data_IF_216962033226
#
_entry.id   IF_216962033226
#
_cell.length_a   1.000
_cell.length_b   1.000
_cell.length_c   1.000
_cell.angle_alpha   90.00
_cell.angle_beta   90.00
_cell.angle_gamma   90.00
#
_symmetry.space_group_name_H-M   'P 1'
#
loop_
_entity.id
_entity.type
_entity.pdbx_description
1 polymer ?
#
# COMPACT_ATOMS: atom_id res chain seq x y z
N UNK A 1 39.91 -24.63 -0.32
CA UNK A 1 40.76 -25.29 1.00
C UNK A 1 40.22 -23.80 1.91
N UNK A 2 39.32 -24.36 3.11
CA UNK A 2 39.07 -24.98 4.41
C UNK A 2 39.45 -23.94 4.90
N UNK A 3 38.10 -23.99 5.91
CA UNK A 3 37.58 -23.60 7.27
C UNK A 3 37.37 -21.95 7.55
N UNK A 4 36.62 -21.27 8.63
CA UNK A 4 36.19 -21.81 9.50
C UNK A 4 34.80 -20.84 10.10
N UNK A 5 33.50 -21.83 10.36
CA UNK A 5 32.55 -21.34 10.94
C UNK A 5 32.70 -22.42 12.83
N UNK A 6 32.78 -21.51 13.98
CA UNK A 6 32.52 -21.85 14.91
C UNK A 6 31.99 -21.01 15.76
N UNK A 7 30.84 -20.49 16.47
CA UNK A 7 30.06 -21.75 17.22
C UNK A 7 29.20 -21.05 18.30
N UNK A 8 27.94 -20.92 17.91
CA UNK A 8 26.52 -20.44 19.58
C UNK A 8 25.65 -21.24 19.28
N UNK A 9 25.56 -22.19 20.07
CA UNK A 9 24.63 -23.33 20.79
C UNK A 9 23.16 -22.71 20.56
N UNK A 10 22.12 -24.00 19.79
CA UNK A 10 20.44 -23.38 20.57
C UNK A 10 20.34 -23.87 21.34
N UNK A 11 19.15 -23.29 22.45
CA UNK A 11 18.77 -24.24 23.88
C UNK A 11 17.96 -25.33 23.07
N UNK A 12 18.34 -26.15 24.02
CA UNK A 12 17.60 -27.61 24.32
C UNK A 12 15.99 -27.48 25.21
N UNK A 13 14.97 -27.70 24.91
CA UNK A 13 13.69 -28.17 25.54
C UNK A 13 13.72 -29.79 26.16
N UNK A 14 13.16 -29.53 27.69
CA UNK A 14 13.45 -31.22 27.61
C UNK A 14 12.35 -32.27 26.78
N UNK A 15 12.81 -33.23 26.60
CA UNK A 15 11.45 -34.35 26.43
C UNK A 15 10.94 -34.92 27.38
N UNK A 16 9.79 -35.07 27.74
CA UNK A 16 9.43 -35.92 28.67
C UNK A 16 8.97 -37.48 28.31
N UNK A 17 9.85 -38.01 28.32
CA UNK A 17 9.81 -39.41 28.20
C UNK A 17 8.66 -39.94 29.16
N UNK A 18 7.89 -41.22 28.59
CA UNK A 18 6.97 -41.46 29.42
C UNK A 18 5.34 -41.35 29.42
N UNK A 19 4.74 -41.84 27.97
CA UNK A 19 3.30 -42.52 28.17
C UNK A 19 3.25 -43.67 27.30
N UNK A 20 2.90 -44.51 27.78
CA UNK A 20 3.23 -46.07 26.55
C UNK A 20 1.05 -46.25 26.24
N UNK A 21 1.09 -45.84 25.12
CA UNK A 21 -0.08 -45.85 24.29
C UNK A 21 0.23 -47.30 23.79
N UNK A 22 -0.51 -48.25 24.25
CA UNK A 22 -1.12 -49.21 23.53
C UNK A 22 -1.68 -49.46 22.02
N UNK A 23 -1.85 -49.58 21.39
CA UNK A 23 -2.38 -49.80 19.93
C UNK A 23 -3.77 -50.70 20.46
N UNK A 24 -5.47 -50.25 20.13
CA UNK A 24 -6.48 -51.16 20.54
C UNK A 24 -6.34 -52.36 19.47
N UNK A 25 -6.29 -54.04 19.94
CA UNK A 25 -6.78 -54.78 19.46
C UNK A 25 -7.81 -54.93 18.71
N UNK A 26 -7.30 -55.79 17.36
CA UNK A 26 -8.55 -55.27 16.34
C UNK A 26 -9.87 -56.39 16.60
N UNK A 27 -10.80 -55.57 16.52
CA UNK A 27 -11.94 -56.20 16.96
C UNK A 27 -12.27 -55.83 15.02
N UNK A 28 -13.19 -56.64 14.65
CA UNK A 28 -13.99 -56.56 12.94
C UNK A 28 -14.69 -55.49 13.45
N UNK A 29 -14.86 -54.39 12.77
CA UNK A 29 -15.62 -53.14 12.63
C UNK A 29 -16.12 -53.24 11.34
N UNK A 30 -17.75 -53.30 11.25
CA UNK A 30 -18.20 -53.60 9.74
C UNK A 30 -17.55 -52.75 8.73
N UNK A 31 -17.68 -53.20 7.36
CA UNK A 31 -16.79 -52.27 6.44
C UNK A 31 -18.14 -51.05 6.25
N UNK A 32 -16.99 -50.13 6.21
CA UNK A 32 -17.77 -48.77 6.15
C UNK A 32 -18.20 -48.68 4.82
N UNK A 33 -19.59 -48.65 4.62
CA UNK A 33 -20.64 -49.17 3.47
C UNK A 33 -19.99 -48.28 2.29
N UNK A 34 -20.32 -48.54 0.88
CA UNK A 34 -20.20 -48.31 0.01
C UNK A 34 -21.31 -47.29 -0.37
N UNK A 35 -21.37 -46.05 0.36
CA UNK A 35 -22.36 -45.14 -0.01
C UNK A 35 -21.33 -43.95 -0.43
N UNK A 36 -20.56 -43.93 -0.76
CA UNK A 36 -19.53 -42.11 -1.31
C UNK A 36 -18.65 -42.82 -2.15
N UNK A 37 -19.35 -43.79 -3.14
CA UNK A 37 -18.71 -44.09 -4.70
C UNK A 37 -19.68 -43.27 -6.10
N UNK A 38 -21.09 -42.60 -5.60
CA UNK A 38 -21.64 -41.61 -6.27
C UNK A 38 -21.38 -40.10 -6.51
N UNK A 39 -20.12 -39.39 -5.97
CA UNK A 39 -19.75 -37.83 -6.28
C UNK A 39 -18.87 -38.02 -7.27
N UNK A 40 -18.77 -38.18 -8.49
CA UNK A 40 -18.08 -37.31 -9.29
C UNK A 40 -19.07 -35.76 -9.95
N UNK A 41 -19.33 -34.97 -8.66
CA UNK A 41 -19.58 -33.96 -9.37
C UNK A 41 -18.48 -32.79 -9.42
N UNK A 42 -17.74 -33.23 -10.51
CA UNK A 42 -16.81 -32.17 -10.34
C UNK A 42 -17.28 -31.25 -12.10
N UNK A 43 -18.15 -30.58 -11.94
CA UNK A 43 -18.92 -29.87 -13.13
C UNK A 43 -17.97 -28.91 -13.60
N UNK A 44 -18.03 -28.88 -15.09
CA UNK A 44 -17.30 -27.99 -15.38
C UNK A 44 -17.45 -26.58 -15.01
N UNK A 45 -17.09 -25.22 -15.15
CA UNK A 45 -16.82 -24.54 -14.69
C UNK A 45 -17.95 -23.86 -15.30
N UNK A 46 -18.74 -23.10 -14.51
CA UNK A 46 -20.33 -22.66 -15.09
C UNK A 46 -19.54 -21.48 -16.14
N UNK A 47 -20.31 -21.41 -17.48
CA UNK A 47 -20.38 -20.47 -18.08
C UNK A 47 -20.51 -19.16 -17.44
N UNK A 48 -19.81 -17.80 -17.99
CA UNK A 48 -19.41 -16.40 -17.12
C UNK A 48 -20.66 -15.64 -17.07
N UNK A 49 -21.40 -15.78 -16.27
CA UNK A 49 -22.61 -15.20 -16.12
C UNK A 49 -22.37 -14.00 -15.48
N UNK A 50 -22.83 -13.15 -16.06
CA UNK A 50 -22.49 -11.64 -15.63
C UNK A 50 -23.25 -11.39 -14.60
N UNK A 51 -24.41 -11.90 -14.07
CA UNK A 51 -25.20 -11.30 -12.74
C UNK A 51 -24.00 -11.94 -11.33
N UNK A 52 -23.79 -12.76 -11.69
CA UNK A 52 -22.18 -12.87 -10.57
C UNK A 52 -21.13 -12.38 -10.52
N UNK A 53 -20.88 -11.65 -11.53
CA UNK A 53 -19.95 -10.58 -11.51
C UNK A 53 -20.08 -9.28 -10.56
N UNK A 54 -21.47 -8.97 -11.01
CA UNK A 54 -22.55 -7.72 -10.55
C UNK A 54 -22.52 -7.92 -8.90
N UNK A 55 -22.72 -9.50 -8.86
CA UNK A 55 -22.52 -9.37 -6.88
C UNK A 55 -20.86 -9.45 -6.45
N UNK A 56 -20.15 -10.07 -7.09
CA UNK A 56 -18.91 -10.37 -6.51
C UNK A 56 -17.96 -8.55 -6.53
N UNK A 57 -18.46 -7.95 -7.29
CA UNK A 57 -17.56 -6.64 -7.57
C UNK A 57 -18.48 -5.96 -6.99
N UNK A 58 -19.87 -5.98 -6.37
CA UNK A 58 -20.36 -4.43 -5.93
C UNK A 58 -19.74 -3.35 -4.80
N UNK A 59 -19.26 -4.17 -4.27
CA UNK A 59 -18.21 -3.38 -3.51
C UNK A 59 -17.06 -2.45 -3.63
N UNK A 60 -16.43 -3.36 -5.11
CA UNK A 60 -15.40 -2.59 -5.60
C UNK A 60 -15.85 -1.70 -6.75
N UNK A 61 -17.15 -1.95 -7.22
CA UNK A 61 -17.36 -0.91 -7.86
C UNK A 61 -17.97 0.31 -7.20
N UNK A 62 -18.44 0.38 -5.84
CA UNK A 62 -19.24 1.16 -4.88
C UNK A 62 -17.85 2.02 -4.97
N UNK A 63 -16.39 1.63 -4.78
CA UNK A 63 -15.55 2.69 -4.35
C UNK A 63 -14.84 3.37 -5.84
N UNK A 64 -15.39 2.37 -7.21
CA UNK A 64 -14.93 2.98 -8.71
C UNK A 64 -15.68 4.31 -9.05
N UNK A 65 -17.29 4.60 -7.66
CA UNK A 65 -18.11 5.24 -8.63
C UNK A 65 -17.68 6.59 -8.13
N UNK A 66 -16.96 6.67 -7.01
CA UNK A 66 -16.43 8.28 -6.55
C UNK A 66 -14.93 8.13 -6.85
N UNK A 67 -14.29 8.45 -7.90
CA UNK A 67 -12.55 8.11 -8.28
C UNK A 67 -12.16 9.47 -7.31
N UNK A 68 -10.66 8.96 -7.12
CA UNK A 68 -10.06 10.06 -6.28
C UNK A 68 -9.08 11.00 -7.53
N UNK A 69 -8.24 11.52 -7.05
CA UNK A 69 -7.83 12.38 -7.93
C UNK A 69 -6.77 12.46 -9.17
N UNK A 70 -7.03 11.04 -9.52
CA UNK A 70 -6.04 9.94 -10.64
C UNK A 70 -4.75 10.18 -10.96
N UNK A 71 -4.15 10.53 -9.79
CA UNK A 71 -2.75 10.81 -9.54
C UNK A 71 -1.67 9.94 -10.12
N UNK A 72 -2.15 8.54 -9.93
CA UNK A 72 -1.37 7.33 -10.60
C UNK A 72 -1.36 7.38 -11.90
N UNK A 73 -2.52 7.92 -12.61
CA UNK A 73 -2.56 7.42 -13.81
C UNK A 73 -1.73 8.59 -14.77
N UNK A 74 -1.62 9.86 -13.79
CA UNK A 74 -0.69 11.01 -14.48
C UNK A 74 0.97 10.34 -14.39
N UNK A 75 1.39 9.86 -13.31
CA UNK A 75 2.79 9.61 -12.43
C UNK A 75 2.83 8.41 -14.15
N UNK A 76 2.05 7.05 -14.30
CA UNK A 76 2.56 6.37 -15.38
C UNK A 76 2.47 7.33 -16.97
N UNK A 77 1.45 8.45 -17.17
CA UNK A 77 1.82 9.06 -18.62
C UNK A 77 3.07 9.71 -18.40
N UNK A 78 3.37 10.44 -17.22
CA UNK A 78 4.54 10.67 -16.72
C UNK A 78 5.95 9.54 -17.56
N UNK A 79 5.97 8.98 -16.79
CA UNK A 79 7.30 8.20 -17.10
C UNK A 79 7.07 7.57 -18.57
N UNK A 80 5.63 7.25 -19.49
CA UNK A 80 5.89 6.76 -20.66
C UNK A 80 6.41 7.51 -21.52
N UNK A 81 6.38 9.03 -21.14
CA UNK A 81 7.94 9.52 -21.96
C UNK A 81 9.10 9.42 -21.67
N UNK A 82 9.61 8.72 -20.88
CA UNK A 82 10.79 8.19 -21.43
C UNK A 82 10.57 6.59 -21.24
N UNK A 83 9.40 6.02 -20.95
CA UNK A 83 9.66 4.15 -21.26
C UNK A 83 8.66 3.83 -22.69
N UNK A 84 8.12 4.59 -22.90
CA UNK A 84 7.45 4.75 -24.48
C UNK A 84 7.03 3.12 -25.02
N UNK A 85 5.99 3.10 -23.55
CA UNK A 85 5.28 1.50 -23.88
C UNK A 85 4.54 1.36 -24.85
N UNK A 86 4.19 0.36 -25.26
CA UNK A 86 3.05 0.09 -27.00
C UNK A 86 1.55 0.63 -26.08
N UNK A 87 1.10 1.32 -27.05
CA UNK A 87 -0.86 1.24 -26.27
C UNK A 87 -1.09 0.38 -25.45
N UNK A 88 -1.33 -0.52 -26.34
CA UNK A 88 -2.31 -1.62 -26.03
C UNK A 88 -1.72 -2.10 -24.60
N UNK A 89 -0.13 -2.57 -24.67
CA UNK A 89 0.31 -2.92 -23.08
C UNK A 89 0.43 -2.00 -21.75
N UNK A 90 0.68 -0.63 -22.17
CA UNK A 90 0.07 0.30 -21.15
C UNK A 90 -1.01 0.69 -20.67
N UNK A 91 -2.22 0.12 -21.54
CA UNK A 91 -3.21 0.42 -21.03
C UNK A 91 -3.65 -1.52 -20.05
N UNK A 92 -3.31 -2.09 -20.26
CA UNK A 92 -3.56 -3.30 -19.36
C UNK A 92 -2.65 -3.41 -17.81
N UNK A 93 -1.30 -2.49 -17.94
CA UNK A 93 -0.27 -1.93 -17.31
C UNK A 93 -1.36 -0.96 -16.27
N UNK A 94 -1.69 0.07 -16.46
CA UNK A 94 -2.86 0.93 -15.91
C UNK A 94 -3.74 0.12 -15.58
N UNK A 95 -4.46 -0.48 -16.06
CA UNK A 95 -5.64 -1.71 -15.82
C UNK A 95 -5.38 -2.09 -14.49
N UNK A 96 -3.87 -2.85 -14.20
CA UNK A 96 -3.77 -3.84 -13.70
C UNK A 96 -3.54 -3.24 -11.72
N UNK A 97 -2.66 -1.84 -12.42
CA UNK A 97 -2.72 -1.36 -11.11
C UNK A 97 -3.17 -0.17 -10.35
N UNK A 98 -4.62 -0.12 -11.12
CA UNK A 98 -5.45 0.42 -10.78
C UNK A 98 -7.01 -0.06 -10.05
N UNK A 99 -7.04 -1.70 -10.77
CA UNK A 99 -7.15 -2.76 -9.72
C UNK A 99 -6.83 -3.19 -8.61
N UNK A 100 -5.95 -2.97 -8.48
CA UNK A 100 -5.12 -3.05 -7.20
C UNK A 100 -5.10 -2.27 -6.24
N UNK A 101 -4.99 -1.01 -6.95
CA UNK A 101 -5.05 -0.03 -6.09
C UNK A 101 -6.87 0.26 -5.35
N UNK A 102 -7.87 0.21 -5.75
CA UNK A 102 -8.97 -0.19 -5.54
C UNK A 102 -9.13 -1.35 -4.72
N UNK A 103 -8.75 -2.38 -5.08
CA UNK A 103 -8.51 -3.60 -3.91
C UNK A 103 -7.98 -3.21 -2.82
N UNK A 104 -6.93 -2.74 -2.95
CA UNK A 104 -6.17 -2.37 -1.72
C UNK A 104 -6.89 -1.79 -0.80
N UNK A 105 -7.36 -0.49 -1.11
CA UNK A 105 -8.17 0.55 -0.36
C UNK A 105 -9.51 0.00 0.31
N UNK A 106 -10.02 -0.93 -0.41
CA UNK A 106 -10.94 -1.94 0.12
C UNK A 106 -10.85 -2.84 1.59
N UNK A 107 -9.56 -3.26 1.23
CA UNK A 107 -8.65 -4.25 2.64
C UNK A 107 -8.01 -3.14 3.47
N UNK A 108 -7.56 -2.18 3.06
CA UNK A 108 -6.93 -0.99 4.22
C UNK A 108 -8.29 -0.28 4.87
N UNK A 109 -9.13 0.18 4.03
CA UNK A 109 -10.16 0.50 5.33
C UNK A 109 -10.87 -0.49 6.19
N UNK A 110 -10.58 -1.66 6.24
CA UNK A 110 -10.68 -2.82 6.93
C UNK A 110 -10.21 -3.03 8.24
N UNK A 111 -8.89 -3.28 7.72
CA UNK A 111 -7.48 -2.99 8.51
C UNK A 111 -6.99 -1.85 9.63
N UNK A 112 -7.61 -0.96 9.00
CA UNK A 112 -7.24 0.84 9.89
C UNK A 112 -9.19 0.99 10.73
N UNK A 113 -10.29 0.32 10.38
CA UNK A 113 -11.32 0.45 10.71
C UNK A 113 -12.01 1.52 10.76
N UNK A 114 -11.70 2.31 9.43
CA UNK A 114 -11.46 3.45 8.45
C UNK A 114 -13.26 3.67 8.89
N UNK A 115 -13.31 5.30 9.12
CA UNK A 115 -15.27 5.37 8.74
C UNK A 115 -15.81 5.91 7.20
N UNK A 116 -15.04 6.67 6.84
CA UNK A 116 -14.89 7.36 5.51
C UNK A 116 -13.69 7.22 4.80
N UNK A 117 -14.21 7.20 3.18
CA UNK A 117 -12.94 7.22 1.84
C UNK A 117 -13.81 8.13 0.75
N UNK A 118 -12.84 9.07 0.68
CA UNK A 118 -13.34 10.50 -0.11
C UNK A 118 -14.86 10.77 0.18
N UNK A 119 -15.24 10.91 1.57
CA UNK A 119 -16.15 11.34 1.64
C UNK A 119 -17.70 10.68 1.77
N UNK A 120 -17.76 9.28 1.48
CA UNK A 120 -18.04 7.99 1.46
C UNK A 120 -17.91 7.59 2.56
N UNK A 121 -19.00 6.67 3.01
CA UNK A 121 -18.95 5.53 4.15
C UNK A 121 -17.99 4.55 3.23
N UNK A 122 -17.08 4.14 4.07
CA UNK A 122 -16.19 2.92 3.44
C UNK A 122 -17.02 1.65 3.03
N UNK A 123 -16.59 0.77 2.06
CA UNK A 123 -17.43 -0.59 1.59
C UNK A 123 -18.02 -1.49 2.31
N UNK A 124 -16.92 -1.84 3.37
CA UNK A 124 -17.35 -3.03 4.42
C UNK A 124 -18.71 -2.42 5.56
N UNK A 125 -18.78 -1.33 5.54
CA UNK A 125 -20.01 -0.46 6.24
C UNK A 125 -21.14 -0.66 5.67
N UNK A 126 -21.36 -0.67 4.59
CA UNK A 126 -22.16 -0.56 3.33
C UNK A 126 -22.50 -2.25 2.61
N UNK A 127 -21.57 -2.54 2.82
CA UNK A 127 -22.19 -4.30 1.88
C UNK A 127 -21.48 -5.75 3.05
N UNK A 128 -21.00 -5.08 4.37
CA UNK A 128 -19.89 -5.85 5.14
C UNK A 128 -19.10 -6.45 4.99
N UNK A 129 -17.96 -6.72 6.24
CA UNK A 129 -16.98 -6.93 5.52
C UNK A 129 -16.32 -8.44 5.03
N UNK A 130 -17.35 -9.24 4.91
CA UNK A 130 -17.25 -10.41 4.08
C UNK A 130 -17.05 -10.40 2.88
N UNK A 131 -18.24 -9.72 2.36
CA UNK A 131 -18.42 -9.32 0.91
C UNK A 131 -17.21 -8.65 0.88
N UNK A 132 -16.94 -7.63 1.26
CA UNK A 132 -16.13 -6.69 1.06
C UNK A 132 -14.64 -7.17 1.03
N UNK A 133 -14.06 -8.05 1.92
CA UNK A 133 -12.65 -8.80 2.20
C UNK A 133 -12.81 -9.69 0.37
N UNK A 134 -14.21 -10.27 0.33
CA UNK A 134 -14.24 -11.40 -0.95
C UNK A 134 -13.71 -10.71 -2.03
N UNK A 135 -14.64 -9.56 -2.30
CA UNK A 135 -14.24 -8.79 -3.34
C UNK A 135 -13.59 -8.29 -3.69
N UNK A 136 -12.46 -7.70 -2.74
CA UNK A 136 -10.99 -7.25 -2.84
C UNK A 136 -10.29 -8.29 -3.11
N UNK A 137 -10.08 -9.66 -2.57
CA UNK A 137 -9.35 -10.61 -3.03
C UNK A 137 -9.48 -10.86 -4.44
N UNK A 138 -11.07 -11.14 -4.76
CA UNK A 138 -11.15 -11.16 -6.32
C UNK A 138 -10.52 -10.55 -7.02
N UNK A 139 -10.67 -9.40 -6.68
CA UNK A 139 -10.20 -7.80 -7.65
C UNK A 139 -8.16 -8.23 -8.05
N UNK A 140 -8.26 -8.83 -6.88
CA UNK A 140 -6.21 -9.23 -6.82
C UNK A 140 -6.29 -10.21 -7.86
N UNK A 141 -6.75 -11.20 -8.04
CA UNK A 141 -7.07 -12.41 -8.40
C UNK A 141 -7.09 -11.96 -10.24
N UNK A 142 -8.35 -11.00 -10.53
CA UNK A 142 -8.77 -10.41 -11.74
C UNK A 142 -7.51 -9.52 -12.29
N UNK A 143 -7.05 -9.08 -11.34
CA UNK A 143 -5.43 -7.85 -11.47
C UNK A 143 -4.43 -9.12 -12.39
N UNK A 144 -4.10 -10.07 -11.61
CA UNK A 144 -3.17 -11.15 -11.88
C UNK A 144 -3.56 -11.90 -13.55
N UNK A 145 -4.95 -12.00 -13.76
CA UNK A 145 -5.50 -12.54 -14.87
C UNK A 145 -5.10 -11.42 -16.20
N UNK A 146 -5.02 -10.22 -15.61
CA UNK A 146 -4.76 -9.04 -16.54
C UNK A 146 -3.43 -9.11 -17.32
N UNK A 147 -2.73 -9.58 -16.16
CA UNK A 147 -0.81 -9.25 -16.25
C UNK A 147 -0.66 -10.33 -16.91
N UNK A 148 -1.30 -11.47 -17.09
CA UNK A 148 -1.19 -12.49 -17.68
C UNK A 148 -1.45 -12.00 -19.18
N UNK A 149 -2.11 -11.35 -19.39
CA UNK A 149 -2.60 -10.68 -21.20
C UNK A 149 -0.90 -9.89 -21.47
N UNK A 150 -0.39 -9.34 -20.82
CA UNK A 150 1.05 -8.89 -21.35
C UNK A 150 2.18 -9.95 -21.54
N UNK A 151 1.68 -10.04 -22.50
CA UNK A 151 2.93 -11.10 -23.66
C UNK A 151 4.30 -10.30 -24.51
N UNK A 152 5.23 -11.43 -24.12
CA UNK A 152 6.43 -10.78 -25.26
C UNK A 152 6.59 -11.40 -26.74
N UNK A 153 7.23 -10.97 -28.14
CA UNK A 153 6.97 -11.47 -28.96
C UNK A 153 6.29 -13.11 -29.14
N UNK A 154 7.38 -13.43 -28.02
CA UNK A 154 7.31 -15.20 -28.25
C UNK A 154 6.09 -15.89 -27.14
N UNK A 155 4.83 -15.03 -26.91
CA UNK A 155 3.87 -15.44 -26.35
C UNK A 155 4.33 -15.37 -24.70
N UNK A 156 5.33 -15.30 -24.23
CA UNK A 156 5.79 -15.42 -22.52
C UNK A 156 5.31 -14.41 -22.23
N UNK A 157 4.53 -14.22 -20.52
CA UNK A 157 3.93 -13.88 -19.77
C UNK A 157 4.96 -13.53 -18.34
N UNK A 158 5.85 -14.85 -18.12
CA UNK A 158 6.77 -14.83 -17.14
C UNK A 158 7.23 -13.57 -16.69
N UNK A 159 8.07 -12.83 -16.95
CA UNK A 159 8.58 -11.73 -16.47
C UNK A 159 7.46 -10.49 -16.09
N UNK A 160 6.27 -10.58 -16.41
CA UNK A 160 4.96 -9.80 -16.10
C UNK A 160 4.98 -10.48 -14.75
N UNK A 161 4.41 -11.69 -14.80
CA UNK A 161 4.15 -12.24 -13.39
C UNK A 161 5.07 -12.78 -12.20
N UNK A 162 6.61 -12.72 -12.70
CA UNK A 162 6.81 -12.31 -11.59
C UNK A 162 6.98 -10.77 -10.99
N UNK A 163 7.34 -9.74 -11.74
CA UNK A 163 7.33 -8.41 -11.28
C UNK A 163 5.77 -8.26 -10.21
N UNK A 164 5.02 -8.77 -11.07
CA UNK A 164 3.56 -8.42 -10.42
C UNK A 164 3.92 -9.11 -8.91
N UNK A 165 4.32 -10.80 -9.10
CA UNK A 165 4.20 -11.32 -7.25
C UNK A 165 5.13 -10.99 -6.55
N UNK A 166 6.29 -10.51 -7.22
CA UNK A 166 7.42 -9.79 -5.97
C UNK A 166 6.75 -8.16 -5.59
N UNK A 167 6.07 -7.50 -6.27
CA UNK A 167 5.63 -6.09 -5.36
C UNK A 167 4.33 -6.15 -4.92
N UNK A 168 3.67 -7.38 -4.89
CA UNK A 168 2.57 -7.85 -4.54
C UNK A 168 3.39 -8.32 -2.81
N UNK A 169 3.73 -9.20 -2.74
CA UNK A 169 5.00 -9.62 -1.60
C UNK A 169 5.13 -8.86 -1.16
N UNK A 170 5.81 -7.50 -1.28
CA UNK A 170 6.47 -6.49 -0.62
C UNK A 170 5.37 -5.27 -0.07
N UNK A 171 4.32 -5.13 -0.76
CA UNK A 171 3.04 -4.48 -0.77
C UNK A 171 2.46 -5.11 0.96
N UNK A 172 2.28 -6.37 1.20
CA UNK A 172 1.86 -6.87 2.09
C UNK A 172 2.63 -7.14 3.53
N UNK A 173 4.37 -7.12 3.01
CA UNK A 173 4.97 -7.09 3.89
C UNK A 173 5.17 -5.53 4.49
N UNK A 174 5.17 -4.33 3.86
CA UNK A 174 5.01 -3.35 4.20
C UNK A 174 3.79 -2.89 5.01
N UNK A 175 2.83 -3.16 4.19
CA UNK A 175 1.30 -3.33 5.30
C UNK A 175 1.31 -4.32 6.74
N UNK A 176 2.13 -5.62 6.54
CA UNK A 176 2.03 -6.39 7.89
C UNK A 176 2.98 -5.82 9.32
N UNK A 177 4.08 -4.90 8.78
CA UNK A 177 5.16 -3.91 9.53
C UNK A 177 4.33 -2.87 10.36
N UNK A 178 3.28 -2.16 9.24
CA UNK A 178 2.91 -1.02 10.08
C UNK A 178 1.54 -1.56 10.76
N UNK A 179 0.96 -2.64 10.82
CA UNK A 179 -0.22 -3.31 11.74
C UNK A 179 0.37 -3.89 12.50
N UNK A 180 1.79 -4.62 12.55
CA UNK A 180 2.69 -4.75 13.50
C UNK A 180 2.95 -3.80 14.80
N UNK A 181 3.32 -2.72 14.46
CA UNK A 181 3.67 -1.89 15.07
C UNK A 181 2.64 -1.10 15.55
N UNK A 182 1.78 -1.02 15.05
CA UNK A 182 0.11 -0.26 15.69
C UNK A 182 -0.71 -1.60 16.66
N UNK A 183 -0.43 -2.38 16.37
CA UNK A 183 -1.13 -3.44 17.23
C UNK A 183 -0.13 -3.81 18.45
N UNK A 184 1.14 -4.06 18.45
CA UNK A 184 2.04 -4.40 19.62
C UNK A 184 3.16 -2.93 19.80
N UNK A 185 2.35 -2.01 19.55
CA UNK A 185 2.78 -0.39 20.33
C UNK A 185 3.97 -0.42 20.06
N UNK A 186 4.89 -0.81 19.20
CA UNK A 186 6.11 -0.48 18.97
C UNK A 186 6.45 0.47 17.98
N UNK A 187 6.85 1.40 18.43
CA UNK A 187 6.82 2.78 17.50
C UNK A 187 8.62 2.73 16.57
N UNK A 188 8.34 2.29 15.35
CA UNK A 188 9.60 2.01 14.59
C UNK A 188 10.64 3.30 14.47
N UNK A 189 11.67 2.65 14.22
CA UNK A 189 12.69 4.00 13.32
C UNK A 189 12.26 4.99 12.41
N UNK A 190 12.83 6.18 11.88
CA UNK A 190 12.54 6.50 10.57
C UNK A 190 12.72 5.93 9.52
N UNK A 191 14.05 5.01 9.92
CA UNK A 191 14.69 4.21 8.39
C UNK A 191 13.54 2.82 8.12
N UNK A 192 12.97 2.51 9.31
CA UNK A 192 12.49 1.42 9.29
C UNK A 192 10.79 1.90 8.78
N UNK A 193 10.42 3.24 9.20
CA UNK A 193 9.50 3.50 8.36
C UNK A 193 9.48 3.66 7.02
N UNK A 194 10.29 4.22 6.64
CA UNK A 194 10.70 4.74 5.28
C UNK A 194 10.81 3.39 4.46
N UNK A 195 11.82 2.60 4.63
CA UNK A 195 11.68 1.19 4.29
C UNK A 195 10.01 0.26 3.96
N UNK A 196 9.17 0.45 5.39
CA UNK A 196 7.91 0.08 5.39
C UNK A 196 7.11 0.94 4.13
N UNK A 197 7.09 2.14 3.58
CA UNK A 197 6.72 2.88 2.99
C UNK A 197 7.06 2.52 1.72
N UNK A 198 8.55 2.09 1.64
CA UNK A 198 9.09 1.59 0.43
C UNK A 198 8.38 0.44 -0.13
N UNK A 199 7.81 -0.55 0.94
CA UNK A 199 7.16 -1.55 0.68
C UNK A 199 5.89 -1.26 0.73
N UNK A 200 4.56 -0.33 1.05
CA UNK A 200 3.19 -0.72 1.19
C UNK A 200 2.76 0.50 -0.42
N UNK A 201 3.38 2.31 0.05
CA UNK A 201 2.58 2.93 -1.08
C UNK A 201 3.51 2.56 -2.48
N UNK A 202 4.72 2.72 -2.01
CA UNK A 202 5.64 2.64 -3.55
C UNK A 202 5.21 0.87 -4.06
N UNK A 203 5.15 -0.05 -3.58
CA UNK A 203 5.45 -1.38 -4.22
C UNK A 203 4.45 -0.76 -5.62
N UNK A 204 2.89 -0.52 -5.12
CA UNK A 204 2.23 -0.59 -6.81
C UNK A 204 2.41 0.74 -7.44
N UNK A 205 3.27 1.75 -7.55
CA UNK A 205 4.13 2.07 -8.15
C UNK A 205 5.29 1.69 -8.73
N UNK A 206 5.97 1.18 -8.21
CA UNK A 206 7.05 0.51 -8.80
C UNK A 206 6.66 -0.83 -9.63
N UNK A 207 5.71 -1.60 -9.08
CA UNK A 207 5.03 -2.36 -9.77
C UNK A 207 4.74 -1.61 -11.08
N UNK A 208 4.34 -0.30 -11.35
CA UNK A 208 3.42 -0.29 -12.70
C UNK A 208 4.79 0.29 -13.65
N UNK A 209 6.04 0.70 -12.55
CA UNK A 209 7.34 1.21 -13.44
C UNK A 209 7.79 -0.07 -14.07
N UNK A 210 7.83 -0.98 -13.07
CA UNK A 210 8.76 -2.12 -13.31
C UNK A 210 8.23 -2.77 -14.80
N UNK A 211 6.70 -2.82 -15.07
CA UNK A 211 6.17 -3.47 -15.97
C UNK A 211 6.50 -2.50 -17.12
N UNK A 212 6.45 -0.97 -17.04
CA UNK A 212 6.51 -0.66 -18.11
C UNK A 212 8.13 -0.39 -18.55
N UNK A 213 9.20 -0.42 -17.98
CA UNK A 213 10.18 -0.79 -18.62
C UNK A 213 10.49 -2.34 -18.97
N UNK A 214 9.53 -3.53 -18.31
CA UNK A 214 10.05 -4.48 -19.14
C UNK A 214 9.06 -4.74 -20.35
N UNK A 215 8.17 -3.80 -20.58
CA UNK A 215 7.13 -4.17 -21.90
C UNK A 215 7.80 -2.58 -23.08
N UNK A 216 8.75 -1.97 -22.46
CA UNK A 216 9.22 -0.66 -23.32
C UNK A 216 9.78 -0.84 -24.65
N UNK A 217 9.63 -0.63 -25.32
CA UNK A 217 10.73 -0.64 -26.63
C UNK A 217 11.67 0.21 -26.45
N UNK A 218 12.26 0.97 -25.90
CA UNK A 218 13.65 1.86 -25.38
C UNK A 218 14.43 2.09 -24.35
N UNK A 219 13.79 1.46 -23.55
CA UNK A 219 14.39 1.51 -21.61
C UNK A 219 15.49 0.69 -21.87
N UNK A 220 16.45 1.38 -21.90
CA UNK A 220 17.82 0.81 -21.27
C UNK A 220 17.99 -0.42 -19.93
N UNK A 221 18.99 -1.08 -20.40
CA UNK A 221 18.93 -2.09 -18.96
C UNK A 221 19.16 -1.41 -17.41
N UNK A 222 19.59 -0.20 -17.63
CA UNK A 222 19.95 0.49 -16.21
C UNK A 222 18.48 1.50 -15.68
N UNK A 223 17.65 1.37 -16.58
CA UNK A 223 16.11 1.86 -16.68
C UNK A 223 15.38 1.81 -15.10
N UNK A 224 15.01 0.32 -14.98
CA UNK A 224 14.79 -0.82 -14.32
C UNK A 224 15.20 0.00 -13.00
N UNK A 225 16.62 -0.04 -12.54
CA UNK A 225 16.92 0.37 -11.43
C UNK A 225 16.92 1.62 -11.04
N UNK A 226 17.23 2.94 -12.09
CA UNK A 226 16.94 4.40 -11.70
C UNK A 226 15.14 4.72 -11.89
N UNK A 227 14.61 4.01 -12.66
CA UNK A 227 12.98 4.42 -12.45
C UNK A 227 12.16 3.84 -11.34
N UNK A 228 12.72 2.82 -10.71
CA UNK A 228 12.25 1.85 -9.39
C UNK A 228 12.53 2.87 -8.29
N UNK A 229 14.14 3.41 -7.92
CA UNK A 229 14.36 4.07 -7.16
C UNK A 229 13.84 5.26 -6.98
N UNK A 230 13.56 6.42 -8.59
CA UNK A 230 12.62 7.29 -8.47
C UNK A 230 11.33 6.89 -8.09
N UNK A 231 10.56 6.09 -8.39
CA UNK A 231 9.41 5.73 -8.26
C UNK A 231 9.17 5.78 -6.53
N UNK A 232 10.07 4.54 -6.33
CA UNK A 232 10.41 4.66 -3.91
C UNK A 232 10.15 5.90 -3.70
N UNK A 233 11.13 6.91 -4.56
CA UNK A 233 11.11 7.87 -3.48
C UNK A 233 9.87 9.02 -3.86
N UNK A 234 9.39 9.10 -4.94
CA UNK A 234 7.73 9.76 -4.80
C UNK A 234 6.77 9.28 -4.49
N UNK A 235 6.83 7.67 -4.14
CA UNK A 235 5.79 6.91 -3.01
C UNK A 235 6.10 7.22 -1.60
N UNK A 236 7.23 7.54 -0.90
CA UNK A 236 7.82 8.14 0.29
C UNK A 236 6.99 9.59 0.25
N UNK A 237 7.35 10.35 -0.61
CA UNK A 237 6.83 11.67 -0.85
C UNK A 237 5.34 11.89 -0.63
N UNK A 238 4.71 11.05 -1.34
CA UNK A 238 3.07 10.53 -1.23
C UNK A 238 2.99 10.46 0.19
N UNK A 239 3.10 9.14 0.98
CA UNK A 239 3.14 9.09 2.33
C UNK A 239 3.28 9.84 2.99
N UNK A 240 4.45 10.59 3.60
CA UNK A 240 4.63 11.52 4.26
C UNK A 240 3.81 12.71 4.14
N UNK A 241 3.44 13.11 2.83
CA UNK A 241 2.46 13.99 2.50
C UNK A 241 1.07 13.91 3.19
N UNK A 242 0.26 12.55 2.61
CA UNK A 242 -0.65 12.02 3.61
C UNK A 242 -0.72 12.10 5.31
N UNK A 243 0.28 11.77 5.27
CA UNK A 243 0.55 11.36 7.37
C UNK A 243 0.54 13.29 7.86
N UNK A 244 1.37 13.58 7.06
CA UNK A 244 1.11 15.43 7.12
C UNK A 244 -0.11 15.83 7.05
N UNK A 245 -0.87 15.71 6.13
CA UNK A 245 -1.76 16.66 6.07
C UNK A 245 -3.40 15.84 6.93
N UNK A 246 -3.11 14.44 6.70
CA UNK A 246 -4.07 13.95 7.83
C UNK A 246 -4.25 14.74 9.07
N UNK A 247 -3.57 15.54 9.53
CA UNK A 247 -2.95 16.38 11.27
C UNK A 247 -3.28 17.78 10.70
N UNK A 248 -3.13 18.30 9.86
CA UNK A 248 -3.47 19.57 9.87
C UNK A 248 -4.64 20.49 8.67
N UNK A 249 -4.92 19.46 7.52
CA UNK A 249 -5.77 19.91 6.40
C UNK A 249 -7.09 19.62 7.28
N UNK A 250 -7.81 21.07 6.88
CA UNK A 250 -9.43 20.97 6.83
C UNK A 250 -10.54 20.23 6.00
N UNK A 251 -9.49 20.22 4.78
CA UNK A 251 -9.88 19.75 3.67
C UNK A 251 -9.70 18.46 3.70
N UNK A 252 -9.18 17.45 4.37
CA UNK A 252 -8.81 15.96 4.36
C UNK A 252 -9.70 15.47 5.44
N UNK A 253 -9.67 16.28 6.65
CA UNK A 253 -10.24 16.19 7.35
C UNK A 253 -12.10 15.69 7.18
N UNK A 254 -12.36 16.53 6.23
CA UNK A 254 -13.63 16.25 5.73
C UNK A 254 -13.92 15.18 4.55
N UNK A 255 -12.57 14.40 4.09
CA UNK A 255 -12.93 13.41 3.26
C UNK A 255 -12.43 12.32 3.96
N UNK A 256 -11.96 12.60 4.98
CA UNK A 256 -11.03 11.02 5.44
C UNK A 256 -11.40 10.87 7.34
N UNK A 257 -11.76 11.98 7.67
CA UNK A 257 -12.02 11.95 8.89
C UNK A 257 -11.05 13.06 10.05
N UNK A 258 -11.09 13.97 11.21
CA UNK A 258 -10.32 14.86 11.43
C UNK A 258 -9.35 14.21 12.39
N UNK A 259 -8.03 14.04 11.78
CA UNK A 259 -6.82 13.25 12.65
C UNK A 259 -7.09 11.76 12.53
N UNK A 260 -7.56 11.05 11.39
CA UNK A 260 -8.08 9.76 11.76
C UNK A 260 -6.80 8.77 11.84
N UNK A 261 -5.23 9.06 11.51
CA UNK A 261 -4.08 8.46 11.86
C UNK A 261 -4.17 8.17 13.11
N UNK A 262 -4.73 9.40 14.17
CA UNK A 262 -4.41 9.27 15.70
C UNK A 262 -5.85 8.21 16.14
N UNK A 263 -7.11 8.45 15.78
CA UNK A 263 -8.16 6.98 15.60
C UNK A 263 -7.63 5.76 15.15
N UNK A 264 -6.79 5.31 14.46
CA UNK A 264 -6.37 4.31 13.99
C UNK A 264 -5.07 3.69 14.70
N UNK A 265 -4.68 4.90 15.61
CA UNK A 265 -3.76 4.37 16.39
C UNK A 265 -2.41 4.50 15.45
N UNK A 266 -2.10 4.76 14.76
CA UNK A 266 -0.80 4.70 13.22
C UNK A 266 0.75 5.15 14.24
N UNK A 267 1.56 4.69 13.96
CA UNK A 267 2.85 5.33 13.63
C UNK A 267 3.10 6.20 12.57
N UNK A 268 2.08 7.38 12.17
CA UNK A 268 2.77 7.96 10.99
C UNK A 268 4.10 8.98 11.21
N UNK A 269 4.47 9.65 10.16
CA UNK A 269 5.75 9.86 10.27
C UNK A 269 6.07 11.20 11.32
N UNK A 270 5.25 12.32 11.45
CA UNK A 270 5.25 13.19 12.79
C UNK A 270 5.29 12.57 13.72
N UNK A 271 4.08 11.40 13.88
CA UNK A 271 4.29 10.76 15.57
C UNK A 271 5.42 10.08 15.70
N UNK A 272 6.04 9.25 14.88
CA UNK A 272 7.37 8.42 15.20
C UNK A 272 8.11 9.90 15.35
N UNK A 273 8.45 10.74 14.98
CA UNK A 273 9.65 11.82 15.02
C UNK A 273 9.36 12.25 17.05
N UNK A 274 7.56 12.49 17.06
CA UNK A 274 7.27 13.08 18.41
C UNK A 274 7.94 11.92 19.41
N UNK A 275 7.31 10.86 19.16
CA UNK A 275 7.88 9.53 20.23
C UNK A 275 9.51 9.43 20.67
N UNK A 276 10.00 9.58 19.03
CA UNK A 276 11.38 9.47 19.36
C UNK A 276 12.19 10.13 20.18
N UNK A 277 11.55 11.77 20.13
CA UNK A 277 12.14 12.88 20.66
C UNK A 277 12.38 13.19 22.16
N UNK A 278 11.47 12.79 22.56
CA UNK A 278 10.78 12.36 23.98
C UNK A 278 10.64 11.08 24.46
N UNK A 279 11.08 10.21 24.85
CA UNK A 279 11.29 8.95 24.85
C UNK A 279 10.77 8.42 26.63
N UNK A 280 10.89 9.61 27.38
CA UNK A 280 10.70 9.16 28.74
C UNK A 280 8.97 9.82 28.99
N UNK A 281 8.35 10.53 27.84
CA UNK A 281 7.20 10.93 27.66
C UNK A 281 6.43 10.10 26.91
N UNK A 282 5.04 9.39 27.91
CA UNK A 282 4.59 8.36 27.47
C UNK A 282 3.12 8.73 26.62
N UNK A 283 2.73 10.00 27.03
CA UNK A 283 1.50 10.97 26.81
C UNK A 283 0.77 10.42 25.06
N UNK A 284 1.67 10.83 24.55
CA UNK A 284 1.63 10.20 22.58
C UNK A 284 0.94 8.88 22.72
N UNK A 285 2.09 7.89 22.82
CA UNK A 285 2.27 7.01 22.98
C UNK A 285 0.92 5.70 23.36
N UNK A 286 0.79 6.67 24.38
CA UNK A 286 -0.97 6.16 25.13
C UNK A 286 -2.32 6.60 24.56
N UNK A 287 -2.14 7.57 24.12
CA UNK A 287 -3.16 8.41 23.23
C UNK A 287 -3.30 7.29 21.41
N UNK A 288 -2.09 6.77 21.23
CA UNK A 288 -2.73 6.46 20.19
C UNK A 288 -3.01 4.65 20.35
N UNK A 289 -2.68 4.30 21.66
CA UNK A 289 -3.21 3.00 22.35
C UNK A 289 -4.71 2.73 22.28
N UNK A 290 -4.93 4.13 22.58
CA UNK A 290 -6.46 4.14 23.28
C UNK A 290 -7.45 4.43 21.74
N UNK A 291 -6.76 4.34 20.57
CA UNK A 291 -7.66 4.95 19.33
C UNK A 291 -8.55 6.30 19.52
N UNK A 292 -8.41 7.62 20.06
CA UNK A 292 -9.34 8.15 20.43
C UNK A 292 -10.39 8.67 19.46
N UNK A 293 -11.80 8.61 19.24
CA UNK A 293 -12.94 8.76 18.50
C UNK A 293 -12.80 10.58 18.69
N UNK A 294 -12.70 10.91 20.10
CA UNK A 294 -13.13 12.00 20.62
C UNK A 294 -12.11 13.30 20.63
N UNK A 295 -12.58 14.56 20.38
CA UNK A 295 -11.94 15.23 19.52
C UNK A 295 -11.10 16.04 20.46
N UNK A 296 -10.68 16.07 21.81
CA UNK A 296 -10.52 16.23 23.29
C UNK A 296 -9.13 15.87 22.82
N UNK A 297 -9.10 14.57 22.92
CA UNK A 297 -7.70 13.83 22.87
C UNK A 297 -7.13 14.32 21.57
N UNK A 298 -7.93 13.81 20.93
CA UNK A 298 -6.81 14.36 19.13
C UNK A 298 -6.55 15.58 19.18
N UNK A 299 -6.99 16.97 19.61
CA UNK A 299 -6.37 18.44 20.04
C UNK A 299 -5.40 18.72 20.79
N UNK A 300 -5.49 17.48 21.53
CA UNK A 300 -4.40 17.78 22.76
C UNK A 300 -2.91 16.61 22.16
N UNK A 301 -2.93 15.83 21.68
CA UNK A 301 -2.31 15.10 20.77
C UNK A 301 -1.57 15.87 19.78
N UNK A 302 -2.34 16.65 18.71
CA UNK A 302 -1.76 17.44 18.00
C UNK A 302 -0.62 18.45 18.99
N UNK A 303 -1.03 19.10 20.45
CA UNK A 303 -0.42 19.87 21.01
C UNK A 303 1.08 19.62 21.00
N UNK A 304 0.91 18.36 21.59
CA UNK A 304 2.52 17.49 21.61
C UNK A 304 3.39 17.75 20.68
N UNK A 305 2.64 17.13 19.28
CA UNK A 305 3.56 17.57 18.28
C UNK A 305 4.24 18.78 17.95
N UNK A 306 3.17 19.56 18.39
CA UNK A 306 3.81 20.89 17.83
C UNK A 306 4.81 21.58 19.21
N UNK A 307 4.55 21.00 20.56
CA UNK A 307 5.64 21.17 21.58
C UNK A 307 6.72 20.64 20.73
N UNK A 308 6.80 19.59 20.29
CA UNK A 308 8.24 18.73 19.86
C UNK A 308 8.79 19.08 18.49
N UNK A 309 7.97 19.77 17.77
CA UNK A 309 8.07 20.38 16.79
C UNK A 309 8.44 19.43 15.57
N UNK A 310 7.50 18.38 15.81
CA UNK A 310 7.47 16.95 14.98
C UNK A 310 6.99 17.69 12.98
N UNK A 311 5.74 18.72 13.76
CA UNK A 311 5.10 19.60 12.38
C UNK A 311 6.24 19.58 11.63
N UNK A 312 6.80 20.72 11.87
CA UNK A 312 7.80 21.58 11.19
C UNK A 312 9.12 20.56 10.35
N UNK A 313 9.43 19.23 11.57
CA UNK A 313 10.28 18.65 10.95
C UNK A 313 9.95 17.90 9.80
N UNK A 314 8.63 17.65 9.56
CA UNK A 314 7.76 16.39 8.63
C UNK A 314 8.36 17.38 7.18
N UNK A 315 7.77 18.54 7.68
CA UNK A 315 7.55 19.43 6.70
C UNK A 315 9.09 19.71 5.92
N UNK A 316 9.88 19.86 6.78
CA UNK A 316 11.43 20.32 6.39
C UNK A 316 11.83 19.20 5.63
N UNK A 317 11.53 17.81 6.14
CA UNK A 317 11.98 16.50 5.64
C UNK A 317 10.83 16.63 4.45
N UNK A 318 10.17 17.06 3.73
CA UNK A 318 9.00 17.01 2.61
C UNK A 318 9.55 17.85 1.79
N UNK A 319 10.10 19.12 1.86
CA UNK A 319 10.81 19.69 1.00
C UNK A 319 12.18 19.30 0.60
N UNK A 320 13.00 19.13 1.38
CA UNK A 320 14.36 18.08 1.21
C UNK A 320 13.95 17.15 0.38
N UNK A 321 12.94 16.34 0.46
CA UNK A 321 12.60 15.41 -0.21
C UNK A 321 12.06 15.68 -2.05
N UNK A 322 11.40 16.21 -1.60
CA UNK A 322 10.66 17.03 -2.67
C UNK A 322 12.04 17.48 -3.86
N UNK A 323 12.87 18.14 -2.94
CA UNK A 323 14.40 18.77 -3.95
C UNK A 323 14.80 17.83 -4.26
N UNK A 324 15.05 16.88 -3.49
CA UNK A 324 15.74 15.77 -4.51
C UNK A 324 15.43 14.73 -4.91
N UNK A 325 13.95 14.66 -5.07
CA UNK A 325 13.39 14.06 -6.65
C UNK A 325 13.55 15.07 -7.77
N UNK A 326 13.18 16.46 -7.37
CA UNK A 326 13.54 17.34 -8.47
C UNK A 326 14.97 17.06 -9.19
N UNK A 327 15.80 17.26 -8.43
CA UNK A 327 16.84 16.68 -9.10
C UNK A 327 17.28 15.84 -9.79
N UNK A 328 17.06 14.33 -9.29
CA UNK A 328 16.82 12.86 -10.44
C UNK A 328 16.03 13.21 -11.66
N UNK A 329 14.90 13.94 -11.58
CA UNK A 329 14.13 14.28 -12.71
C UNK A 329 15.03 14.91 -13.61
N UNK A 330 15.91 16.05 -13.15
CA UNK A 330 16.61 16.54 -14.12
C UNK A 330 18.07 16.02 -14.49
N UNK A 331 18.76 15.12 -13.99
CA UNK A 331 19.45 14.24 -14.02
C UNK A 331 19.38 13.44 -15.38
N UNK A 332 17.96 12.51 -15.04
CA UNK A 332 17.46 11.81 -16.35
C UNK A 332 16.74 12.62 -17.30
N UNK A 333 17.33 13.88 -17.60
CA UNK A 333 16.99 14.47 -19.24
C UNK A 333 15.97 15.29 -19.30
N UNK A 334 15.23 15.36 -17.54
CA UNK A 334 13.79 16.29 -17.28
C UNK A 334 12.53 15.48 -17.92
N UNK A 335 11.57 15.74 -16.78
CA UNK A 335 9.96 15.15 -17.42
C UNK A 335 8.85 16.21 -16.49
N UNK A 336 8.35 16.89 -17.94
CA UNK A 336 7.23 18.36 -17.63
C UNK A 336 6.09 17.50 -16.64
N UNK A 337 5.71 15.92 -16.96
CA UNK A 337 4.52 15.26 -16.38
C UNK A 337 5.10 15.28 -14.55
N UNK A 338 6.13 14.94 -14.45
CA UNK A 338 6.57 14.27 -13.05
C UNK A 338 7.17 16.20 -12.17
N UNK A 339 7.65 16.96 -13.16
CA UNK A 339 8.08 18.16 -12.66
C UNK A 339 6.29 18.57 -12.13
N UNK A 340 5.43 18.86 -12.85
CA UNK A 340 4.16 19.41 -12.71
C UNK A 340 3.28 18.72 -11.53
N UNK A 341 3.74 17.34 -11.26
CA UNK A 341 3.10 16.49 -9.99
C UNK A 341 3.83 16.85 -8.49
N UNK A 342 5.17 17.30 -8.76
CA UNK A 342 5.56 17.76 -7.68
C UNK A 342 5.34 19.02 -6.97
N UNK A 343 4.99 19.85 -8.17
CA UNK A 343 4.37 21.05 -8.15
C UNK A 343 2.57 21.15 -7.37
N UNK A 344 2.40 20.05 -7.70
CA UNK A 344 0.92 19.93 -7.24
C UNK A 344 1.12 19.52 -5.76
N UNK A 345 1.77 18.83 -5.34
CA UNK A 345 1.91 17.48 -4.03
C UNK A 345 2.82 18.98 -3.06
N UNK A 346 3.27 19.62 -3.60
CA UNK A 346 3.76 20.53 -2.72
C UNK A 346 2.95 21.91 -2.50
N UNK A 347 1.98 22.20 -2.74
CA UNK A 347 0.79 23.31 -1.82
C UNK A 347 0.40 22.84 -0.82
N UNK A 348 0.33 21.47 -0.23
CA UNK A 348 0.32 21.17 1.12
C UNK A 348 0.79 21.42 2.39
N UNK A 349 2.31 21.39 1.81
CA UNK A 349 3.36 21.35 2.59
C UNK A 349 4.29 23.13 2.87
N UNK A 350 3.84 23.91 1.27
CA UNK A 350 5.13 25.01 1.25
C UNK A 350 4.40 25.89 2.34
N UNK A 351 5.17 26.99 2.66
CA UNK A 351 4.75 28.02 2.89
C UNK A 351 3.46 28.71 1.94
N UNK A 352 2.54 29.32 2.56
CA UNK A 352 1.78 30.03 2.32
C UNK A 352 2.41 31.30 1.78
N UNK A 353 3.74 32.04 1.83
CA UNK A 353 3.86 33.23 1.72
C UNK A 353 4.28 32.69 0.06
N UNK A 354 4.94 31.46 -0.25
CA UNK A 354 5.94 31.23 -1.92
C UNK A 354 4.44 31.38 -2.95
N UNK A 355 3.18 31.00 -2.34
CA UNK A 355 1.79 30.58 -3.16
C UNK A 355 1.36 32.47 -4.16
N UNK A 356 2.39 33.39 -3.27
CA UNK A 356 1.71 34.93 -4.06
C UNK A 356 2.97 34.37 -5.43
N UNK A 357 3.92 33.79 -5.17
CA UNK A 357 5.11 33.77 -6.14
C UNK A 357 4.83 33.12 -7.51
N UNK A 358 3.63 32.22 -7.39
CA UNK A 358 3.92 31.07 -8.51
C UNK A 358 1.60 30.86 -8.31
N UNK A 359 1.25 31.43 -9.71
CA UNK A 359 -0.23 31.20 -9.88
C UNK A 359 -0.77 30.23 -9.63
N UNK A 360 -2.12 30.45 -8.99
CA UNK A 360 -2.83 29.54 -9.01
C UNK A 360 -2.81 28.33 -10.15
N UNK A 361 -2.48 27.00 -10.34
CA UNK A 361 -2.83 25.76 -11.64
C UNK A 361 -4.31 25.60 -10.90
N UNK A 362 -5.44 25.86 -11.45
CA UNK A 362 -6.67 25.05 -11.33
C UNK A 362 -6.32 23.91 -11.07
N UNK A 363 -7.62 22.92 -9.97
CA UNK A 363 -7.29 21.56 -9.94
C UNK A 363 -8.10 20.74 -11.16
N UNK A 364 -8.85 21.69 -12.34
CA UNK A 364 -9.43 21.36 -13.28
C UNK A 364 -8.41 21.61 -14.61
N UNK A 365 -6.99 21.81 -14.25
CA UNK A 365 -6.07 21.13 -15.55
C UNK A 365 -4.73 20.36 -15.29
N UNK A 366 -4.89 19.21 -14.21
CA UNK A 366 -4.53 18.32 -14.05
C UNK A 366 -4.48 16.98 -15.07
#
# INVERSE_FOLDING_TARGET
MSSAFNQHPRPTYPVAENASWAPPRHGSSPPLRAEFNHLPYNPPLPPKDTTRDEILLAPYAYLQKNPGKGVRSKIFAAFNKWCQVPDDKLAIISKVVEMLHGGSLLIDDIEDESHLRRGRPVAHRVFGMANTINSANYVYFLALREVQLLKHANGDAGKGVAIFTEELINAHEGQGMEIFWRENLVCPTEDEYLEMVGNKTSALLRLGVRLMVEYSVQAQPQAVHTYTSLSTQIGNLFQIRDDYINLVSAEFAVTKGYCEDIEEGKFSFPMIHSIRSTPHDRQLLNILKQRPTDRHLKDYALTLLRETQSLEYTRKYLCALDAQIAGWIQELGGNDGLAKLLVYLRREYADKVEEKIQGQVPVDQF
#
